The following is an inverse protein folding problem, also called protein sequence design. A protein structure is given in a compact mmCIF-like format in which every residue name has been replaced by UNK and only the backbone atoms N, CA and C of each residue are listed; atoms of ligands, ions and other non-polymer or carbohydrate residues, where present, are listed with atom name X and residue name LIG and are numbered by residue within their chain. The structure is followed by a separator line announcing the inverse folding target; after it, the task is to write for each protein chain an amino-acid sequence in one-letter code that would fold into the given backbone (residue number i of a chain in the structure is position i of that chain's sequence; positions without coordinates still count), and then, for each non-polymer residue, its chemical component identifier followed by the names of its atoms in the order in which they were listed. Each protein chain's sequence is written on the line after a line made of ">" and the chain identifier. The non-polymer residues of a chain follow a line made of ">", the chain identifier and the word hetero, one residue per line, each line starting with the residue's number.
data_IF_777853861343
#
_entry.id   IF_777853861343
#
_cell.length_a   1.000
_cell.length_b   1.000
_cell.length_c   1.000
_cell.angle_alpha   90.00
_cell.angle_beta   90.00
_cell.angle_gamma   90.00
#
_symmetry.space_group_name_H-M   'P 1'
#
loop_
_entity.id
_entity.type
_entity.pdbx_description
1 polymer ?
#
# COMPACT_ATOMS: atom_id res chain seq x y z
N UNK A 1 -21.54 45.79 -5.86
CA UNK A 1 -21.39 44.42 -6.86
C UNK A 1 -19.63 44.44 -6.71
N UNK A 2 -18.77 45.13 -6.97
CA UNK A 2 -17.33 44.67 -7.36
C UNK A 2 -16.68 43.85 -5.97
N UNK A 3 -16.84 43.64 -4.66
CA UNK A 3 -16.28 43.48 -3.33
C UNK A 3 -16.98 41.67 -3.22
N UNK A 4 -17.91 41.03 -3.71
CA UNK A 4 -18.52 39.70 -4.17
C UNK A 4 -17.95 38.70 -4.76
N UNK A 5 -17.53 39.30 -6.11
CA UNK A 5 -16.49 38.71 -7.01
C UNK A 5 -14.73 38.77 -6.71
N UNK A 6 -14.40 39.46 -5.41
CA UNK A 6 -13.30 39.41 -5.48
C UNK A 6 -13.35 38.29 -4.05
N UNK A 7 -14.02 38.21 -3.23
CA UNK A 7 -14.62 37.51 -2.03
C UNK A 7 -14.53 35.88 -3.10
N UNK A 8 -15.34 35.78 -3.48
CA UNK A 8 -15.19 34.22 -4.23
C UNK A 8 -14.49 34.00 -5.13
N UNK A 9 -13.02 34.94 -5.75
CA UNK A 9 -11.79 34.28 -6.16
C UNK A 9 -10.75 33.64 -5.53
N UNK A 10 -11.26 34.19 -4.17
CA UNK A 10 -10.19 34.56 -3.16
C UNK A 10 -10.27 33.41 -2.36
N UNK A 11 -12.04 32.60 -2.27
CA UNK A 11 -12.00 31.81 -1.84
C UNK A 11 -11.65 30.75 -2.00
N UNK A 12 -12.31 30.39 -3.67
CA UNK A 12 -11.70 29.55 -4.47
C UNK A 12 -10.70 29.34 -4.83
N UNK A 13 -9.28 30.61 -4.88
CA UNK A 13 -7.83 30.27 -4.80
C UNK A 13 -7.78 29.57 -3.13
N UNK A 14 -8.18 30.22 -2.22
CA UNK A 14 -7.76 29.47 -1.21
C UNK A 14 -7.97 27.93 -1.08
N UNK A 15 -9.05 27.46 -1.62
CA UNK A 15 -9.06 25.66 -1.68
C UNK A 15 -8.13 25.62 -2.82
N UNK A 16 -8.17 25.80 -4.07
CA UNK A 16 -7.28 25.48 -4.97
C UNK A 16 -5.48 25.51 -4.29
N UNK A 17 -5.57 26.18 -3.73
CA UNK A 17 -4.32 26.32 -3.12
C UNK A 17 -4.10 25.40 -2.26
N UNK A 18 -4.73 25.24 -1.21
CA UNK A 18 -4.63 24.05 0.02
C UNK A 18 -4.58 22.68 -0.89
N UNK A 19 -5.57 22.91 -1.70
CA UNK A 19 -5.63 21.09 -2.48
C UNK A 19 -4.09 20.71 -3.02
N UNK A 20 -3.71 21.95 -3.69
CA UNK A 20 -2.77 21.70 -4.77
C UNK A 20 -1.56 21.60 -3.73
N UNK A 21 -1.14 22.32 -2.70
CA UNK A 21 0.13 22.23 -1.73
C UNK A 21 0.20 20.86 -1.11
N UNK A 22 -1.56 20.05 -0.49
CA UNK A 22 -1.50 18.99 0.13
C UNK A 22 -1.20 17.70 -1.07
N UNK A 23 -1.62 17.63 -2.23
CA UNK A 23 -1.18 16.99 -3.04
C UNK A 23 0.44 17.12 -3.59
N UNK A 24 1.19 18.29 -3.61
CA UNK A 24 2.83 18.17 -3.63
C UNK A 24 3.27 17.74 -2.78
N UNK A 25 2.96 17.61 -1.43
CA UNK A 25 3.63 17.84 -0.35
C UNK A 25 3.38 15.86 -0.06
N UNK A 26 2.12 15.05 -0.32
CA UNK A 26 2.07 13.87 -0.53
C UNK A 26 2.69 13.13 -1.11
N UNK A 27 3.33 14.40 -2.58
CA UNK A 27 4.12 13.22 -3.68
C UNK A 27 5.55 13.29 -3.41
N UNK A 28 6.08 14.63 -2.54
CA UNK A 28 7.35 14.70 -2.48
C UNK A 28 7.52 13.60 -1.08
N UNK A 29 6.90 13.57 0.04
CA UNK A 29 7.02 12.52 1.14
C UNK A 29 6.63 11.20 1.15
N UNK A 30 6.34 10.84 0.01
CA UNK A 30 6.01 9.30 -0.12
C UNK A 30 7.38 8.57 -0.64
N UNK A 31 8.21 9.83 -1.09
CA UNK A 31 9.91 8.74 -1.40
C UNK A 31 10.58 8.95 -0.13
N UNK A 32 10.27 9.94 1.09
CA UNK A 32 11.09 9.17 2.00
C UNK A 32 10.60 8.03 2.94
N UNK A 33 11.13 7.65 3.64
CA UNK A 33 10.30 6.91 4.46
C UNK A 33 10.03 6.82 5.67
N UNK A 34 9.66 8.33 6.37
CA UNK A 34 9.27 8.78 7.36
C UNK A 34 8.11 8.60 7.91
N UNK A 35 7.92 8.50 8.96
CA UNK A 35 6.45 7.67 9.13
C UNK A 35 5.10 8.49 8.88
N UNK A 36 4.89 7.77 8.23
CA UNK A 36 3.47 8.62 7.29
C UNK A 36 2.10 9.04 7.71
N UNK A 37 2.11 8.51 9.13
CA UNK A 37 1.07 9.70 9.98
C UNK A 37 1.47 11.00 9.86
N UNK A 38 3.20 10.65 10.59
CA UNK A 38 3.07 12.41 11.03
C UNK A 38 3.58 13.12 9.87
N UNK A 39 3.87 12.92 8.77
CA UNK A 39 4.10 13.52 7.41
C UNK A 39 2.41 14.08 6.63
N UNK A 40 1.55 12.90 6.98
CA UNK A 40 0.34 13.18 6.49
C UNK A 40 -0.28 14.21 7.20
N UNK A 41 -0.21 14.30 8.58
CA UNK A 41 -0.52 15.52 9.33
C UNK A 41 0.07 16.93 9.07
N UNK A 42 1.15 16.23 9.29
CA UNK A 42 2.56 17.69 8.84
C UNK A 42 2.22 18.69 7.44
N UNK A 43 1.32 17.80 6.27
CA UNK A 43 0.68 18.23 5.58
C UNK A 43 -0.62 18.72 5.45
N UNK A 44 -1.67 18.63 6.01
CA UNK A 44 -2.75 19.19 6.24
C UNK A 44 -2.77 20.07 7.06
N UNK A 45 -2.07 20.39 8.06
CA UNK A 45 -2.31 20.96 9.41
C UNK A 45 -1.29 22.36 9.13
N UNK A 46 -0.12 22.29 8.30
CA UNK A 46 1.02 23.03 8.66
C UNK A 46 0.97 23.72 7.09
N UNK A 47 1.46 22.96 6.24
CA UNK A 47 1.44 23.40 4.54
C UNK A 47 0.29 23.70 3.62
N UNK A 48 -0.60 22.42 3.80
CA UNK A 48 -1.85 23.09 3.09
C UNK A 48 -2.88 24.36 3.20
N UNK A 49 -2.62 24.79 4.97
CA UNK A 49 -3.33 26.56 5.14
C UNK A 49 -2.56 27.63 4.47
N UNK A 50 -0.92 27.08 4.43
CA UNK A 50 0.16 28.46 3.70
C UNK A 50 0.05 28.21 1.70
N UNK A 51 -0.86 27.60 1.69
CA UNK A 51 -0.80 27.28 -0.09
C UNK A 51 -2.33 27.84 -0.03
N UNK A 52 -3.44 27.41 1.08
CA UNK A 52 -4.71 28.39 0.59
C UNK A 52 -4.39 30.02 0.71
N UNK A 53 -3.41 30.34 1.85
CA UNK A 53 -3.21 31.55 1.84
C UNK A 53 -2.58 32.29 0.27
N UNK A 54 -1.44 31.27 -0.43
CA UNK A 54 -0.61 31.93 -1.42
C UNK A 54 -2.03 31.72 -2.52
N UNK A 55 -2.71 30.94 -2.81
CA UNK A 55 -3.73 30.54 -3.51
C UNK A 55 -5.19 31.93 -3.58
N UNK A 56 -5.64 32.00 -2.66
CA UNK A 56 -6.42 33.29 -2.38
C UNK A 56 -5.96 34.32 -2.58
N UNK A 57 -4.32 35.15 -2.33
CA UNK A 57 -3.76 36.30 -2.42
C UNK A 57 -3.66 36.19 -4.79
N UNK A 58 -3.34 35.25 -4.61
CA UNK A 58 -2.56 34.86 -6.25
C UNK A 58 -4.24 35.40 -6.66
N UNK A 59 -5.57 34.34 -6.87
CA UNK A 59 -6.16 34.53 -7.35
C UNK A 59 -7.14 35.87 -6.95
N UNK A 60 -7.31 36.63 -6.14
CA UNK A 60 -7.84 38.15 -5.90
C UNK A 60 -6.65 38.99 -6.87
N UNK A 61 -5.60 38.59 -6.67
CA UNK A 61 -4.52 39.52 -7.73
C UNK A 61 -4.61 39.80 -8.86
N UNK A 62 -4.80 38.79 -9.72
CA UNK A 62 -5.32 38.40 -10.91
C UNK A 62 -6.40 38.81 -11.30
N UNK A 63 -7.56 38.79 -10.66
CA UNK A 63 -8.92 39.15 -10.91
C UNK A 63 -9.00 40.93 -10.28
N UNK A 64 -8.15 41.59 -9.74
CA UNK A 64 -8.04 43.02 -9.92
C UNK A 64 -7.18 43.27 -10.86
N UNK A 65 -5.86 42.62 -11.38
CA UNK A 65 -4.95 43.08 -12.87
C UNK A 65 -5.91 43.28 -13.76
N UNK A 66 -6.95 41.99 -13.91
CA UNK A 66 -7.99 41.73 -15.59
C UNK A 66 -9.06 42.81 -15.35
N UNK A 67 -9.72 42.97 -13.72
CA UNK A 67 -10.70 44.01 -13.82
C UNK A 67 -10.37 45.37 -14.51
N UNK A 68 -9.22 45.50 -15.08
CA UNK A 68 -8.68 47.36 -15.60
C UNK A 68 -8.93 47.42 -16.59
N UNK A 69 -9.22 45.82 -17.56
CA UNK A 69 -9.16 46.34 -19.17
C UNK A 69 -10.54 46.40 -19.88
N UNK A 70 -11.48 46.01 -18.97
CA UNK A 70 -12.98 45.88 -19.72
C UNK A 70 -14.33 46.08 -19.00
N UNK A 71 -14.98 46.81 -19.71
CA UNK A 71 -16.28 47.36 -18.86
C UNK A 71 -17.77 46.85 -19.19
N UNK A 72 -17.77 46.02 -19.74
CA UNK A 72 -18.67 44.73 -20.27
C UNK A 72 -18.50 43.56 -19.19
N UNK A 73 -19.83 43.55 -18.59
CA UNK A 73 -20.08 42.15 -17.38
C UNK A 73 -20.10 41.24 -18.29
N UNK A 74 -19.05 40.73 -19.41
CA UNK A 74 -18.83 39.42 -20.03
C UNK A 74 -17.42 38.74 -18.74
N UNK A 75 -16.99 39.73 -18.86
CA UNK A 75 -15.98 39.32 -17.91
C UNK A 75 -15.95 38.14 -16.95
N UNK A 76 -16.91 38.46 -15.46
CA UNK A 76 -17.89 37.99 -14.82
C UNK A 76 -17.98 36.26 -15.17
N UNK A 77 -18.55 36.24 -16.02
CA UNK A 77 -18.96 34.93 -17.03
C UNK A 77 -17.52 34.23 -17.04
N UNK A 78 -17.01 34.81 -17.74
CA UNK A 78 -15.38 34.00 -18.08
C UNK A 78 -14.46 33.84 -17.10
N UNK A 79 -14.21 34.57 -16.37
CA UNK A 79 -13.82 34.12 -14.86
C UNK A 79 -14.60 33.00 -14.04
N UNK A 80 -15.42 32.68 -13.74
CA UNK A 80 -16.65 32.05 -13.39
C UNK A 80 -15.98 30.78 -13.85
N UNK A 81 -16.28 30.42 -15.64
CA UNK A 81 -16.04 29.54 -16.12
C UNK A 81 -14.24 28.96 -15.72
N UNK A 82 -13.40 29.94 -15.81
CA UNK A 82 -12.23 29.41 -15.59
C UNK A 82 -11.56 28.49 -14.44
N UNK A 83 -12.31 29.60 -13.31
CA UNK A 83 -12.63 28.94 -12.06
C UNK A 83 -12.62 27.21 -11.93
N UNK A 84 -14.23 27.33 -12.51
CA UNK A 84 -14.81 25.92 -12.25
C UNK A 84 -14.46 25.06 -13.17
N UNK A 85 -13.22 24.79 -14.17
CA UNK A 85 -12.05 24.32 -15.10
C UNK A 85 -10.99 23.93 -14.28
N UNK A 86 -10.48 24.93 -13.62
CA UNK A 86 -9.25 25.22 -12.56
C UNK A 86 -9.56 24.22 -11.50
N UNK A 87 -11.05 24.33 -10.84
CA UNK A 87 -11.05 23.39 -9.56
C UNK A 87 -11.99 21.99 -10.33
N UNK A 88 -11.98 21.71 -11.34
CA UNK A 88 -12.49 20.59 -12.22
C UNK A 88 -10.98 19.75 -12.00
N UNK A 89 -9.68 20.34 -12.63
CA UNK A 89 -8.84 20.25 -13.04
C UNK A 89 -7.96 19.21 -11.62
N UNK A 90 -8.16 20.58 -10.54
CA UNK A 90 -7.66 19.83 -9.06
C UNK A 90 -8.27 18.91 -8.57
N UNK A 91 -9.49 18.38 -8.47
CA UNK A 91 -10.38 17.30 -8.25
C UNK A 91 -9.75 16.00 -8.98
N UNK A 92 -9.62 16.32 -10.56
CA UNK A 92 -9.10 14.74 -11.18
C UNK A 92 -7.59 14.99 -11.09
N UNK A 93 -6.91 15.91 -10.82
CA UNK A 93 -5.58 15.50 -9.90
C UNK A 93 -5.50 14.47 -8.98
N UNK A 94 -6.58 14.71 -8.10
CA UNK A 94 -6.16 14.49 -6.23
C UNK A 94 -7.19 13.07 -6.69
N UNK A 95 -8.03 12.94 -7.57
CA UNK A 95 -8.66 11.59 -7.96
C UNK A 95 -7.74 10.92 -8.46
N UNK A 96 -6.89 11.14 -9.40
CA UNK A 96 -5.64 10.40 -9.97
C UNK A 96 -4.98 9.43 -8.97
N UNK A 97 -3.99 10.68 -8.19
CA UNK A 97 -3.58 10.50 -7.25
C UNK A 97 -3.89 9.24 -5.89
N UNK A 98 -5.35 9.82 -5.51
CA UNK A 98 -5.45 8.81 -4.71
C UNK A 98 -5.71 7.30 -5.11
N UNK A 99 -5.91 7.33 -6.67
CA UNK A 99 -6.15 6.21 -7.49
C UNK A 99 -4.84 5.33 -7.78
N UNK A 100 -3.71 6.27 -7.90
CA UNK A 100 -2.19 5.78 -8.06
C UNK A 100 -1.90 5.20 -6.28
N UNK A 101 -1.90 6.52 -5.57
CA UNK A 101 -1.40 5.83 -3.94
C UNK A 101 -1.97 4.93 -3.57
N UNK A 102 -3.28 4.58 -3.76
CA UNK A 102 -3.98 2.68 -3.46
C UNK A 102 -3.81 2.32 -4.48
N UNK A 103 -3.15 2.16 -5.48
CA UNK A 103 -2.67 0.95 -6.35
C UNK A 103 -1.11 0.68 -6.05
N UNK A 104 -0.50 1.52 -5.68
CA UNK A 104 0.65 1.09 -5.45
C UNK A 104 0.83 0.99 -3.97
N UNK A 105 0.29 1.33 -3.06
CA UNK A 105 0.48 1.06 -1.30
C UNK A 105 1.14 0.05 -1.58
N UNK A 106 1.85 -0.34 -0.41
CA UNK A 106 2.75 -1.15 -0.24
C UNK A 106 2.08 -2.38 1.23
N UNK A 107 1.27 -1.65 2.16
CA UNK A 107 0.77 -1.99 3.49
C UNK A 107 -0.97 -2.62 2.55
N UNK A 108 -1.53 -3.60 3.23
CA UNK A 108 -2.90 -3.89 2.82
C UNK A 108 -3.65 -3.16 3.24
N UNK A 109 -4.56 -2.10 2.36
CA UNK A 109 -5.75 -0.80 2.37
C UNK A 109 -6.73 -2.11 2.48
N UNK A 110 -6.81 -2.93 3.67
CA UNK A 110 -8.24 -3.80 3.68
C UNK A 110 -9.07 -3.24 4.78
N UNK A 111 -10.22 -2.83 4.47
CA UNK A 111 -11.30 -2.21 5.77
C UNK A 111 -11.53 -3.05 6.82
N UNK A 112 -11.42 -4.49 6.45
CA UNK A 112 -11.51 -4.97 7.58
C UNK A 112 -10.08 -5.97 8.75
N UNK A 113 -9.11 -4.84 8.13
CA UNK A 113 -7.58 -5.05 8.87
C UNK A 113 -7.11 -6.58 8.99
N UNK A 114 -7.81 -7.32 8.52
CA UNK A 114 -7.12 -8.43 8.27
C UNK A 114 -6.32 -8.64 6.84
N UNK A 115 -4.95 -9.38 7.40
CA UNK A 115 -4.01 -9.48 6.63
C UNK A 115 -3.65 -10.66 5.50
N UNK A 116 -3.84 -11.07 4.23
CA UNK A 116 -4.14 -12.80 3.84
C UNK A 116 -2.80 -13.39 4.58
N UNK A 117 -3.33 -14.56 4.54
CA UNK A 117 -2.11 -15.55 4.94
C UNK A 117 -1.47 -16.38 3.94
N UNK A 118 -0.13 -16.84 3.81
CA UNK A 118 0.39 -17.97 3.13
C UNK A 118 0.62 -19.10 4.16
N UNK A 119 -0.55 -20.23 3.74
CA UNK A 119 -0.28 -21.26 3.64
C UNK A 119 0.52 -22.23 3.09
N UNK A 120 1.46 -23.08 3.47
CA UNK A 120 2.56 -23.60 2.99
C UNK A 120 2.64 -25.06 3.50
N UNK A 121 2.89 -25.97 3.04
CA UNK A 121 3.56 -27.12 3.50
C UNK A 121 5.10 -27.50 2.64
N UNK A 122 5.61 -28.08 3.69
CA UNK A 122 7.18 -28.19 3.14
C UNK A 122 7.47 -29.84 3.61
N UNK A 123 7.82 -30.38 2.51
CA UNK A 123 8.04 -31.75 2.31
C UNK A 123 9.38 -32.44 2.06
N UNK A 124 10.05 -32.98 3.37
CA UNK A 124 11.52 -33.44 3.90
C UNK A 124 11.79 -34.78 2.39
N UNK A 125 12.94 -34.91 2.01
CA UNK A 125 13.74 -36.00 1.64
C UNK A 125 13.14 -37.33 2.81
N UNK A 126 13.15 -38.58 2.00
CA UNK A 126 12.77 -39.79 2.69
C UNK A 126 13.78 -39.87 3.94
N UNK A 127 13.79 -40.12 4.58
CA UNK A 127 14.38 -40.79 5.77
C UNK A 127 15.26 -39.60 6.37
N UNK A 128 14.53 -37.94 6.21
CA UNK A 128 14.83 -37.23 7.00
C UNK A 128 14.45 -36.91 8.41
N UNK A 129 15.48 -36.70 9.47
CA UNK A 129 15.22 -36.54 10.31
C UNK A 129 14.21 -35.42 11.06
N UNK A 130 13.07 -35.32 10.86
CA UNK A 130 12.64 -33.90 10.98
C UNK A 130 11.60 -34.23 12.98
N UNK A 131 11.79 -32.93 13.27
CA UNK A 131 10.78 -33.19 14.95
C UNK A 131 9.58 -33.47 14.88
N UNK A 132 8.97 -34.09 15.72
CA UNK A 132 7.41 -34.46 15.81
C UNK A 132 6.76 -33.66 16.40
N UNK A 133 6.53 -32.41 16.88
CA UNK A 133 6.33 -31.42 17.16
C UNK A 133 6.91 -30.09 17.26
N UNK A 134 6.56 -28.79 17.94
CA UNK A 134 6.45 -27.64 16.86
C UNK A 134 7.48 -26.89 17.68
N UNK A 135 7.98 -27.59 18.68
CA UNK A 135 9.11 -27.03 19.28
C UNK A 135 10.15 -26.65 19.18
N UNK A 136 11.13 -25.41 18.87
CA UNK A 136 11.81 -25.08 18.29
C UNK A 136 12.06 -25.16 16.91
N UNK A 137 11.33 -25.30 16.03
CA UNK A 137 11.04 -25.19 14.96
C UNK A 137 10.70 -23.24 14.70
N UNK A 138 11.55 -22.81 13.64
CA UNK A 138 11.57 -21.50 13.66
C UNK A 138 10.84 -21.39 12.55
N UNK A 139 10.38 -20.45 12.27
CA UNK A 139 9.89 -20.17 10.44
C UNK A 139 9.51 -18.79 10.34
N UNK A 140 10.26 -18.32 9.50
CA UNK A 140 10.00 -17.00 9.30
C UNK A 140 9.61 -16.41 7.67
N UNK A 141 8.62 -15.73 7.14
CA UNK A 141 8.74 -14.99 5.81
C UNK A 141 9.71 -13.87 6.01
N UNK A 142 10.80 -13.75 5.12
CA UNK A 142 11.63 -12.65 5.02
C UNK A 142 10.83 -11.96 3.64
N UNK A 143 11.05 -10.95 3.45
CA UNK A 143 10.82 -9.90 2.48
C UNK A 143 11.39 -8.86 2.41
N UNK A 144 11.52 -8.04 1.12
CA UNK A 144 12.62 -6.61 0.89
C UNK A 144 12.32 -5.64 1.52
N UNK A 145 10.73 -5.63 2.56
CA UNK A 145 10.15 -4.80 3.28
C UNK A 145 9.75 -5.29 4.69
N UNK A 146 10.12 -6.32 5.26
CA UNK A 146 10.04 -7.40 6.41
C UNK A 146 10.13 -8.13 6.75
N UNK A 147 10.62 -8.85 7.93
CA UNK A 147 10.51 -10.54 8.36
C UNK A 147 9.39 -10.75 9.34
N UNK A 148 8.42 -11.37 9.04
CA UNK A 148 7.04 -12.22 9.63
C UNK A 148 7.03 -13.34 10.11
N UNK A 149 6.92 -13.68 11.51
CA UNK A 149 7.07 -14.78 12.42
C UNK A 149 6.17 -15.79 11.76
N UNK A 150 6.24 -16.78 10.96
CA UNK A 150 4.90 -17.89 10.80
C UNK A 150 4.94 -18.81 12.29
N UNK A 151 3.87 -19.79 11.85
CA UNK A 151 3.55 -20.74 12.72
C UNK A 151 3.15 -21.76 12.25
N UNK A 152 3.84 -22.99 13.01
CA UNK A 152 3.30 -24.66 12.75
C UNK A 152 2.41 -24.59 13.29
N UNK A 153 1.27 -25.27 12.25
CA UNK A 153 -0.34 -25.51 12.17
C UNK A 153 -0.49 -26.59 13.50
N UNK A 154 -1.05 -26.68 14.09
CA UNK A 154 -1.75 -28.28 15.25
C UNK A 154 -1.78 -29.63 14.56
N UNK A 155 -1.99 -29.60 13.28
CA UNK A 155 -1.70 -30.46 12.51
C UNK A 155 -1.04 -30.99 11.26
N UNK A 156 0.25 -29.93 11.45
CA UNK A 156 1.11 -29.78 11.07
C UNK A 156 2.13 -30.86 10.86
N UNK A 157 2.25 -32.16 11.20
CA UNK A 157 2.95 -33.09 11.11
C UNK A 157 2.83 -34.45 10.54
N UNK A 158 2.97 -34.52 9.10
CA UNK A 158 2.29 -35.21 8.85
C UNK A 158 3.17 -36.12 7.61
N UNK A 159 2.86 -37.26 6.92
CA UNK A 159 3.80 -38.36 5.83
C UNK A 159 3.19 -38.25 5.02
N UNK A 160 3.58 -37.89 3.94
CA UNK A 160 3.18 -38.10 2.43
C UNK A 160 4.46 -39.41 1.87
N UNK A 161 3.92 -40.53 2.12
CA UNK A 161 4.19 -41.52 1.88
C UNK A 161 5.64 -41.89 2.78
N UNK A 162 6.59 -41.55 2.21
CA UNK A 162 7.90 -41.85 3.19
C UNK A 162 8.42 -41.08 3.74
N UNK A 163 8.03 -39.63 3.00
CA UNK A 163 8.48 -38.08 2.99
C UNK A 163 7.79 -37.27 4.29
N UNK A 164 8.38 -37.19 5.68
CA UNK A 164 8.01 -36.25 6.16
C UNK A 164 7.30 -34.77 6.08
N UNK A 165 6.21 -34.16 6.57
CA UNK A 165 5.98 -32.66 6.44
C UNK A 165 5.69 -31.89 7.06
N UNK A 166 5.90 -30.85 6.97
CA UNK A 166 5.76 -29.61 7.75
C UNK A 166 4.34 -28.48 7.27
N UNK A 167 3.85 -28.40 7.99
CA UNK A 167 2.18 -27.57 7.81
C UNK A 167 2.60 -26.21 8.44
N UNK A 168 2.07 -24.93 8.01
CA UNK A 168 2.07 -24.09 8.35
C UNK A 168 1.63 -22.96 8.14
N UNK A 169 1.42 -21.65 8.62
CA UNK A 169 0.81 -20.42 8.02
C UNK A 169 1.92 -19.12 8.30
N UNK A 170 1.99 -18.67 7.75
CA UNK A 170 2.61 -16.95 8.04
C UNK A 170 1.65 -15.70 7.64
N UNK A 171 1.53 -14.49 8.10
CA UNK A 171 1.28 -13.83 7.86
C UNK A 171 1.88 -13.00 6.56
N UNK A 172 1.14 -11.74 5.62
CA UNK A 172 1.59 -11.43 4.45
C UNK A 172 1.40 -9.87 4.77
N UNK A 173 2.38 -9.29 5.69
CA UNK A 173 2.20 -8.26 6.19
C UNK A 173 2.19 -6.89 4.72
N UNK A 174 2.98 -7.07 4.01
CA UNK A 174 2.78 -6.41 2.53
C UNK A 174 2.69 -6.78 1.38
N UNK A 175 2.62 -6.23 0.56
CA UNK A 175 2.23 -6.47 -0.97
C UNK A 175 3.42 -6.41 -1.83
N UNK A 176 4.33 -6.94 -1.48
CA UNK A 176 5.77 -7.54 -2.56
C UNK A 176 5.50 -8.82 -3.32
N UNK A 177 6.24 -8.85 -4.20
CA UNK A 177 6.49 -10.06 -4.82
C UNK A 177 7.90 -10.39 -4.56
N UNK A 178 8.95 -9.85 -3.46
CA UNK A 178 9.98 -10.82 -3.18
C UNK A 178 9.68 -11.59 -1.44
N UNK A 179 9.36 -12.73 -1.76
CA UNK A 179 9.28 -13.47 -0.70
C UNK A 179 10.02 -14.93 -0.74
N UNK A 180 10.96 -15.00 0.79
CA UNK A 180 11.45 -16.04 1.18
C UNK A 180 11.55 -16.72 2.51
N UNK A 181 10.38 -18.19 2.42
CA UNK A 181 10.23 -18.52 3.49
C UNK A 181 11.22 -19.15 4.74
N UNK A 182 11.87 -19.10 5.53
CA UNK A 182 12.98 -19.75 6.22
C UNK A 182 12.48 -20.65 7.18
N UNK A 183 12.98 -22.31 7.13
CA UNK A 183 12.33 -22.72 8.14
C UNK A 183 13.34 -23.83 8.62
N UNK A 184 13.90 -23.13 9.62
CA UNK A 184 15.08 -23.29 10.92
C UNK A 184 14.69 -25.00 11.76
N UNK A 185 14.83 -25.96 12.01
CA UNK A 185 14.66 -26.81 12.62
C UNK A 185 15.82 -27.13 13.70
N UNK A 186 15.73 -27.57 14.47
CA UNK A 186 16.82 -27.70 15.59
C UNK A 186 17.98 -28.61 15.38
N UNK A 187 19.07 -27.82 15.57
CA UNK A 187 20.44 -28.81 15.11
C UNK A 187 20.63 -29.06 13.35
N UNK A 188 20.13 -28.64 12.16
CA UNK A 188 19.93 -28.26 11.13
C UNK A 188 20.22 -26.76 10.68
N UNK A 189 20.44 -26.92 9.52
CA UNK A 189 20.95 -25.89 8.75
C UNK A 189 19.48 -24.76 8.63
N UNK A 190 19.07 -23.50 8.48
CA UNK A 190 18.20 -23.09 8.15
C UNK A 190 17.83 -23.37 6.55
N UNK A 191 17.11 -23.73 5.82
CA UNK A 191 16.24 -23.50 4.68
C UNK A 191 15.67 -22.65 3.75
N UNK A 192 15.83 -22.08 3.15
CA UNK A 192 14.99 -21.13 2.74
C UNK A 192 14.58 -21.45 1.06
N UNK A 193 13.11 -21.16 0.94
CA UNK A 193 12.28 -21.59 -0.06
C UNK A 193 11.63 -19.98 -0.67
N UNK A 194 11.63 -20.02 -2.09
CA UNK A 194 11.72 -18.84 -2.83
C UNK A 194 9.84 -18.89 -2.71
N UNK A 195 9.18 -18.00 -2.51
CA UNK A 195 8.02 -18.02 -2.99
C UNK A 195 7.14 -16.87 -3.69
N UNK A 196 7.10 -17.62 -4.73
CA UNK A 196 6.45 -17.39 -6.27
C UNK A 196 5.02 -16.59 -6.18
N UNK A 197 4.78 -15.64 -5.03
CA UNK A 197 3.23 -15.13 -5.77
C UNK A 197 3.46 -13.98 -5.70
N UNK A 198 2.48 -12.91 -6.39
CA UNK A 198 2.24 -12.15 -6.81
C UNK A 198 2.20 -11.36 -6.10
N UNK A 199 2.48 -9.82 -5.77
CA UNK A 199 2.39 -8.44 -4.92
C UNK A 199 1.11 -8.99 -4.36
N UNK A 200 -0.25 -8.83 -4.91
CA UNK A 200 -1.28 -8.89 -4.85
C UNK A 200 -1.69 -10.63 -4.10
N UNK A 201 -1.03 -11.47 -4.01
CA UNK A 201 -1.21 -12.63 -3.54
C UNK A 201 -2.78 -13.05 -3.67
N UNK A 202 -3.65 -13.40 -4.76
CA UNK A 202 -4.70 -13.25 -4.83
C UNK A 202 -5.14 -14.54 -4.28
N UNK A 203 -6.33 -14.84 -3.62
CA UNK A 203 -6.97 -16.01 -2.91
C UNK A 203 -6.94 -17.07 -4.03
N UNK A 204 -5.91 -17.95 -3.36
CA UNK A 204 -6.18 -19.55 -3.76
C UNK A 204 -6.98 -20.49 -3.22
N UNK A 205 -7.97 -21.17 -3.41
CA UNK A 205 -8.46 -22.40 -2.56
C UNK A 205 -7.79 -23.56 -2.39
N UNK A 206 -6.67 -23.88 -3.66
CA UNK A 206 -5.96 -24.88 -3.39
C UNK A 206 -4.48 -24.90 -3.71
N UNK A 207 -3.97 -25.64 -2.85
CA UNK A 207 -2.08 -25.74 -2.88
C UNK A 207 -1.85 -25.80 -4.49
N UNK A 208 -0.25 -25.21 -4.51
CA UNK A 208 0.16 -24.83 -6.08
C UNK A 208 0.97 -26.62 -5.64
N UNK A 209 1.44 -26.92 -7.00
CA UNK A 209 2.43 -27.75 -7.40
C UNK A 209 3.20 -27.49 -6.43
N UNK A 210 3.98 -28.87 -6.02
CA UNK A 210 5.19 -28.98 -5.24
C UNK A 210 6.54 -28.82 -6.31
N UNK A 211 7.73 -27.75 -5.34
CA UNK A 211 8.44 -26.76 -5.95
C UNK A 211 9.54 -27.85 -5.21
N UNK A 212 10.95 -28.37 -6.03
CA UNK A 212 11.71 -29.15 -5.59
C UNK A 212 12.52 -28.09 -5.48
N UNK A 213 13.39 -27.96 -4.42
CA UNK A 213 14.83 -26.96 -4.03
C UNK A 213 16.08 -28.36 -4.34
N UNK A 214 17.62 -27.74 -4.50
CA UNK A 214 18.60 -28.38 -4.49
C UNK A 214 18.83 -29.01 -3.46
N UNK A 215 17.96 -29.38 -1.92
CA UNK A 215 18.51 -29.84 -1.38
C UNK A 215 17.54 -31.48 -1.12
N UNK A 216 16.59 -31.68 -2.25
CA UNK A 216 15.99 -32.48 -2.51
C UNK A 216 14.28 -32.54 -1.67
N UNK A 217 14.51 -31.47 -0.87
CA UNK A 217 13.18 -30.59 -0.15
C UNK A 217 12.18 -30.08 -1.14
N UNK A 218 10.91 -30.05 -0.85
CA UNK A 218 9.91 -29.48 -1.67
C UNK A 218 8.53 -28.60 -1.26
N UNK A 219 8.32 -27.42 -1.34
CA UNK A 219 7.15 -26.67 -0.90
C UNK A 219 6.18 -26.47 -1.83
N UNK A 220 4.80 -26.56 -1.50
CA UNK A 220 3.95 -26.02 -1.72
C UNK A 220 3.13 -24.78 -1.06
N UNK A 221 2.63 -24.21 -1.63
CA UNK A 221 1.80 -23.11 -0.65
C UNK A 221 0.32 -22.62 -1.58
N UNK A 222 -0.10 -22.01 -0.63
CA UNK A 222 -1.50 -21.22 -1.46
C UNK A 222 -1.42 -19.66 -0.59
N UNK A 223 -2.33 -18.57 -1.32
CA UNK A 223 -2.83 -17.63 -0.61
C UNK A 223 -4.29 -17.67 -0.03
N UNK A 224 -4.47 -17.82 1.23
CA UNK A 224 -6.14 -17.56 1.97
C UNK A 224 -6.23 -15.81 2.51
N UNK A 225 -7.60 -15.30 1.90
CA UNK A 225 -7.66 -14.03 2.22
C UNK A 225 -9.31 -14.38 3.63
N UNK A 226 -8.39 -13.91 4.64
CA UNK A 226 -9.59 -14.31 5.77
C UNK A 226 -11.35 -14.09 5.60
N UNK A 227 -12.43 -14.54 5.39
CA UNK A 227 -13.61 -14.36 5.42
C UNK A 227 -13.75 -15.33 3.63
N UNK A 228 -12.51 -15.35 2.77
CA UNK A 228 -13.11 -16.28 1.58
C UNK A 228 -12.85 -17.89 1.87
N UNK A 229 -13.74 -18.37 1.45
CA UNK A 229 -13.82 -20.07 1.15
C UNK A 229 -13.22 -20.57 -0.10
#
# INVERSE_FOLDING_TARGET
>A
MKNSSRIAAGVAGAVAGYVAIFVLFSLLDFGNRADPITSGLLGLFVYSPVGAVAGAVLASWLVTRSGKHTSNGSVARTSLKSLGVVALLCVAAAATYIAYAYATATPWLNRNGNNPLLVFEVRFPAGATVPTSAQGITIELQTDLNTMPGEVTPAAFYRDGDQPVIAGEVELAFRTSHRQLAVTIPGQPSRIYPIGLSAWAPHTPEFGTWRRLADGSEIRYRAKWPGKT
#
